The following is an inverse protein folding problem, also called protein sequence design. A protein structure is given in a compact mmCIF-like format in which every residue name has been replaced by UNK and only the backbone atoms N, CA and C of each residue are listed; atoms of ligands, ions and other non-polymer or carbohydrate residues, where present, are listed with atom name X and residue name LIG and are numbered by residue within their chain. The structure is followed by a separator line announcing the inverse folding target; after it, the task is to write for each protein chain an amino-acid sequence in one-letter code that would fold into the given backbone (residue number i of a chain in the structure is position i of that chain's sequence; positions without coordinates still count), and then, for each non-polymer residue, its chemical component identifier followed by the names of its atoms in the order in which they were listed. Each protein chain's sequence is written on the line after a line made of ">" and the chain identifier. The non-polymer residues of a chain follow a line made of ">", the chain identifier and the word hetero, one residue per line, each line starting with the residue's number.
data_IF_547711679064
#
_entry.id   IF_547711679064
#
_cell.length_a   1.000
_cell.length_b   1.000
_cell.length_c   1.000
_cell.angle_alpha   90.00
_cell.angle_beta   90.00
_cell.angle_gamma   90.00
#
_symmetry.space_group_name_H-M   'P 1'
#
loop_
_entity.id
_entity.type
_entity.pdbx_description
1 polymer ?
#
# COMPACT_ATOMS: atom_id res chain seq x y z
N UNK A 1 -1.36 -34.23 -1.15
CA UNK A 1 -0.50 -33.90 -2.00
C UNK A 1 -1.24 -33.78 -3.57
N UNK A 2 -1.89 -32.82 -4.12
CA UNK A 2 -3.05 -32.49 -4.90
C UNK A 2 -4.24 -31.85 -4.53
N UNK A 3 -4.12 -30.90 -4.92
CA UNK A 3 -5.62 -30.22 -4.48
C UNK A 3 -5.81 -29.31 -3.77
N UNK A 4 -4.54 -28.24 -3.75
CA UNK A 4 -4.88 -26.66 -3.02
C UNK A 4 -4.19 -25.52 -4.01
N UNK A 5 -3.69 -26.68 -5.55
CA UNK A 5 -3.50 -25.36 -6.63
C UNK A 5 -4.39 -25.16 -8.11
N UNK A 6 -5.69 -25.30 -7.26
CA UNK A 6 -6.75 -25.80 -8.39
C UNK A 6 -7.60 -24.19 -8.36
N UNK A 7 -7.83 -23.49 -7.48
CA UNK A 7 -8.72 -22.42 -7.36
C UNK A 7 -8.49 -21.19 -6.91
N UNK A 8 -7.41 -20.90 -7.27
CA UNK A 8 -7.23 -19.35 -8.11
C UNK A 8 -7.47 -19.38 -9.58
N UNK A 9 -8.80 -19.53 -9.64
CA UNK A 9 -9.61 -19.29 -10.95
C UNK A 9 -8.78 -17.93 -11.11
N UNK A 10 -8.18 -17.96 -12.59
CA UNK A 10 -7.75 -16.35 -13.53
C UNK A 10 -9.22 -16.20 -13.54
N UNK A 11 -8.57 -14.29 -12.74
CA UNK A 11 -9.77 -13.21 -12.60
C UNK A 11 -8.87 -12.96 -14.31
N UNK A 12 -9.13 -13.75 -15.38
CA UNK A 12 -9.01 -12.70 -16.52
C UNK A 12 -9.72 -11.23 -17.10
N UNK A 13 -9.53 -10.60 -16.96
CA UNK A 13 -9.97 -8.83 -16.94
C UNK A 13 -10.93 -9.60 -18.19
N UNK A 14 -12.46 -9.32 -17.82
CA UNK A 14 -13.86 -9.48 -18.86
C UNK A 14 -13.60 -7.91 -19.46
N UNK A 15 -12.88 -7.84 -20.74
CA UNK A 15 -12.63 -6.87 -21.23
C UNK A 15 -14.07 -6.44 -21.69
N UNK A 16 -14.62 -7.35 -22.26
CA UNK A 16 -16.10 -7.75 -22.80
C UNK A 16 -16.94 -7.05 -22.18
N UNK A 17 -16.64 -7.29 -20.69
CA UNK A 17 -17.82 -6.44 -19.45
C UNK A 17 -17.24 -5.37 -20.01
N UNK A 18 -15.83 -4.38 -19.09
CA UNK A 18 -15.49 -3.15 -18.87
C UNK A 18 -16.02 -2.41 -20.37
N UNK A 19 -15.82 -3.17 -21.29
CA UNK A 19 -16.32 -2.40 -22.73
C UNK A 19 -18.08 -2.27 -23.03
N UNK A 20 -18.43 -3.09 -22.11
CA UNK A 20 -20.07 -2.54 -22.41
C UNK A 20 -20.48 -1.12 -22.37
N UNK A 21 -19.88 -0.50 -21.40
CA UNK A 21 -20.12 1.11 -21.29
C UNK A 21 -19.23 2.05 -21.10
N UNK A 22 -18.93 3.08 -21.81
CA UNK A 22 -18.15 4.20 -21.73
C UNK A 22 -18.60 5.12 -21.33
N UNK A 23 -17.94 6.04 -20.28
CA UNK A 23 -19.17 7.20 -19.86
C UNK A 23 -17.67 8.40 -20.28
N UNK A 24 -18.45 9.60 -20.10
CA UNK A 24 -17.78 10.92 -20.58
C UNK A 24 -16.41 11.45 -18.92
N UNK A 25 -16.27 11.27 -18.98
CA UNK A 25 -15.08 12.12 -17.82
C UNK A 25 -15.90 13.35 -17.63
N UNK A 26 -16.37 13.60 -16.41
CA UNK A 26 -16.82 15.10 -15.63
C UNK A 26 -15.51 16.03 -15.74
N UNK A 27 -16.28 16.97 -15.70
CA UNK A 27 -14.30 17.86 -15.71
C UNK A 27 -13.03 17.18 -15.48
N UNK A 28 -13.18 16.84 -17.11
CA UNK A 28 -12.10 16.71 -17.46
C UNK A 28 -10.40 16.95 -17.58
N UNK A 29 -10.56 18.89 -17.00
CA UNK A 29 -9.52 19.46 -16.98
C UNK A 29 -8.74 19.33 -15.37
N UNK A 30 -10.18 18.76 -14.16
CA UNK A 30 -9.74 19.13 -12.70
C UNK A 30 -8.35 17.68 -12.48
N UNK A 31 -7.55 18.70 -11.70
CA UNK A 31 -6.09 17.80 -11.34
C UNK A 31 -6.62 16.72 -10.10
N UNK A 32 -6.40 15.50 -10.68
CA UNK A 32 -6.47 14.22 -9.86
C UNK A 32 -5.43 13.61 -9.68
N UNK A 33 -5.23 13.68 -8.04
CA UNK A 33 -4.62 12.92 -7.31
C UNK A 33 -5.12 11.30 -6.83
N UNK A 34 -4.88 10.17 -7.68
CA UNK A 34 -5.42 9.34 -7.10
C UNK A 34 -4.83 8.57 -5.67
N UNK A 35 -5.33 9.02 -4.65
CA UNK A 35 -4.68 8.80 -3.51
C UNK A 35 -4.08 6.81 -3.69
N UNK A 36 -4.75 5.89 -4.01
CA UNK A 36 -4.25 4.48 -3.52
C UNK A 36 -4.58 3.42 -5.32
N UNK A 37 -3.11 3.00 -5.32
CA UNK A 37 -3.37 2.34 -6.20
C UNK A 37 -2.29 1.18 -5.58
N UNK A 38 -2.03 -0.38 -5.92
CA UNK A 38 -0.93 -0.93 -6.42
C UNK A 38 -0.16 -1.23 -7.54
N UNK A 39 0.25 -1.98 -7.01
CA UNK A 39 1.68 -2.55 -8.32
C UNK A 39 2.16 -3.58 -7.97
N UNK A 40 1.50 -4.96 -8.83
CA UNK A 40 1.89 -6.47 -8.88
C UNK A 40 2.25 -7.18 -9.85
N UNK A 41 2.81 -8.30 -9.49
CA UNK A 41 2.62 -9.48 -10.70
C UNK A 41 2.75 -10.74 -9.61
N UNK A 42 1.37 -11.16 -9.93
CA UNK A 42 1.01 -12.28 -9.45
C UNK A 42 0.43 -13.50 -10.51
N UNK A 43 0.37 -14.51 -10.02
CA UNK A 43 0.33 -15.54 -11.53
C UNK A 43 -1.33 -15.65 -12.13
N UNK A 44 -1.07 -14.47 -13.12
CA UNK A 44 -2.20 -14.48 -14.13
C UNK A 44 -3.02 -13.54 -13.57
N UNK A 45 -2.50 -11.99 -12.63
CA UNK A 45 -2.72 -10.75 -12.30
C UNK A 45 -1.76 -10.07 -12.37
N UNK A 46 -1.17 -9.65 -13.29
CA UNK A 46 -0.31 -8.33 -13.19
C UNK A 46 -0.91 -6.98 -13.46
N UNK A 47 0.11 -5.76 -12.87
CA UNK A 47 -0.79 -4.71 -13.15
C UNK A 47 0.37 -4.03 -12.62
N UNK A 48 1.30 -3.41 -13.51
CA UNK A 48 2.54 -2.41 -13.65
C UNK A 48 1.79 -1.24 -14.63
N UNK A 49 3.27 0.00 -14.74
CA UNK A 49 2.91 0.83 -15.29
C UNK A 49 1.97 1.30 -16.67
N UNK A 50 2.26 0.34 -17.23
CA UNK A 50 1.38 0.05 -18.59
C UNK A 50 -0.40 0.18 -18.43
N UNK A 51 -0.30 -0.47 -17.34
CA UNK A 51 -1.73 -0.82 -17.45
C UNK A 51 -2.54 -0.13 -16.33
N UNK A 52 -1.52 0.79 -15.26
CA UNK A 52 -1.93 2.02 -14.86
C UNK A 52 -2.10 3.27 -15.30
N UNK A 53 -1.37 3.62 -16.20
CA UNK A 53 -1.40 4.12 -17.19
C UNK A 53 -2.96 4.21 -18.40
N UNK A 54 -3.29 3.07 -18.89
CA UNK A 54 -3.96 2.43 -19.82
C UNK A 54 -5.46 2.91 -18.72
N UNK A 55 -5.70 2.67 -17.80
CA UNK A 55 -6.44 3.22 -16.86
C UNK A 55 -6.92 4.24 -15.94
N UNK A 56 -5.68 5.45 -15.94
CA UNK A 56 -5.32 6.97 -15.42
C UNK A 56 -5.85 7.71 -17.42
N UNK A 57 -5.71 7.05 -18.13
CA UNK A 57 -5.81 7.60 -19.72
C UNK A 57 -7.06 7.69 -19.66
N UNK A 58 -7.89 7.12 -19.09
CA UNK A 58 -9.59 7.12 -19.28
C UNK A 58 -10.61 8.22 -19.59
N UNK A 59 -9.42 9.24 -19.43
CA UNK A 59 -10.41 10.53 -19.58
C UNK A 59 -10.14 11.53 -18.76
N UNK A 60 -10.02 11.22 -17.21
CA UNK A 60 -9.52 11.94 -16.65
C UNK A 60 -8.60 12.68 -16.75
N UNK A 61 -8.24 14.09 -15.73
CA UNK A 61 -6.95 14.31 -15.40
C UNK A 61 -6.24 13.87 -14.28
N UNK A 62 -5.70 12.61 -14.23
CA UNK A 62 -5.22 12.12 -13.43
C UNK A 62 -3.25 12.32 -13.54
N UNK A 63 -3.10 13.44 -12.25
CA UNK A 63 -1.93 14.09 -12.82
C UNK A 63 -0.50 13.85 -11.46
N UNK A 64 -1.11 12.53 -11.10
CA UNK A 64 -0.19 11.87 -9.81
C UNK A 64 -0.77 10.67 -9.33
N UNK A 65 -0.67 9.78 -9.15
CA UNK A 65 -0.79 8.28 -8.14
C UNK A 65 -0.37 8.43 -6.69
N UNK A 66 -0.43 7.52 -5.66
CA UNK A 66 0.51 7.37 -4.47
C UNK A 66 0.12 5.23 -4.67
N UNK A 67 1.21 5.20 -4.33
CA UNK A 67 1.17 3.50 -4.63
C UNK A 67 0.95 2.85 -2.71
N UNK A 68 0.36 2.27 -2.73
CA UNK A 68 0.10 1.34 -1.16
C UNK A 68 0.83 0.03 -1.27
N UNK A 69 1.13 -0.42 -0.53
CA UNK A 69 1.65 -1.69 -0.17
C UNK A 69 0.85 -3.05 -0.45
N UNK A 70 1.15 -3.62 -1.02
CA UNK A 70 0.25 -5.03 -1.15
C UNK A 70 1.23 -5.93 -1.84
N UNK A 71 2.43 -6.35 -0.73
CA UNK A 71 3.66 -7.58 -0.56
C UNK A 71 4.01 -7.57 -2.08
N UNK A 72 4.10 -6.36 -3.29
CA UNK A 72 5.18 -6.83 -4.18
C UNK A 72 6.86 -6.81 -4.09
N UNK A 73 7.15 -8.46 -4.97
CA UNK A 73 8.53 -7.54 -5.01
C UNK A 73 9.44 -7.52 -3.97
N UNK A 74 9.05 -7.92 -2.72
CA UNK A 74 10.22 -8.29 -1.21
C UNK A 74 11.24 -9.17 -1.51
N UNK A 75 12.20 -8.55 -1.44
CA UNK A 75 13.87 -9.10 -1.06
C UNK A 75 13.66 -10.35 -1.16
N UNK A 76 14.37 -11.55 -1.82
CA UNK A 76 14.24 -12.73 -1.98
C UNK A 76 15.32 -13.60 -0.30
N UNK A 77 15.77 -12.50 0.04
CA UNK A 77 16.93 -12.80 0.70
C UNK A 77 17.45 -11.83 1.55
N UNK A 78 18.15 -11.83 2.67
CA UNK A 78 18.40 -10.85 3.70
C UNK A 78 17.51 -10.93 5.20
N UNK A 79 17.42 -10.11 5.80
CA UNK A 79 17.12 -10.32 7.11
C UNK A 79 15.31 -9.84 7.11
N UNK A 80 14.75 -10.79 7.65
CA UNK A 80 13.02 -10.89 7.29
C UNK A 80 12.48 -9.68 7.48
N UNK A 81 12.62 -8.82 8.33
CA UNK A 81 12.54 -6.80 8.91
C UNK A 81 12.76 -6.26 7.42
N UNK A 82 13.77 -6.70 6.77
CA UNK A 82 13.75 -5.80 5.58
C UNK A 82 13.13 -6.34 4.40
N UNK A 83 12.98 -6.96 3.56
CA UNK A 83 12.44 -7.88 3.02
C UNK A 83 11.68 -7.08 2.14
N UNK A 84 10.81 -5.90 3.20
CA UNK A 84 9.76 -5.57 2.70
C UNK A 84 10.34 -3.88 1.89
N UNK A 85 11.58 -3.70 1.84
CA UNK A 85 12.01 -2.47 1.60
C UNK A 85 12.74 -3.23 -0.26
N UNK A 86 12.14 -4.38 -0.32
CA UNK A 86 12.38 -4.47 -2.32
C UNK A 86 10.65 -3.96 -2.77
N UNK A 87 9.66 -3.94 -2.50
CA UNK A 87 8.36 -3.38 -2.29
C UNK A 87 8.64 -1.70 -2.92
N UNK A 88 9.61 -1.07 -2.07
CA UNK A 88 9.64 0.26 -2.14
C UNK A 88 10.86 0.72 -3.15
N UNK A 89 11.63 -0.55 -3.69
CA UNK A 89 12.86 -0.10 -4.50
C UNK A 89 12.01 -0.41 -5.76
N UNK A 90 11.10 -1.48 -5.98
CA UNK A 90 10.82 -1.67 -7.11
C UNK A 90 9.49 -0.50 -7.46
N UNK A 91 8.64 -0.18 -6.86
CA UNK A 91 7.67 1.03 -7.01
C UNK A 91 8.83 2.29 -7.22
N UNK A 92 9.55 2.28 -6.73
CA UNK A 92 10.36 3.95 -7.27
C UNK A 92 11.37 3.67 -8.16
N UNK A 93 11.46 2.51 -8.81
CA UNK A 93 11.84 1.96 -10.15
C UNK A 93 11.00 2.48 -11.24
N UNK A 94 9.60 2.17 -11.02
CA UNK A 94 8.21 2.22 -11.74
C UNK A 94 8.08 3.74 -11.57
N UNK A 95 8.31 4.67 -10.44
CA UNK A 95 8.36 5.56 -10.79
C UNK A 95 9.14 6.89 -11.28
N UNK A 96 10.24 6.28 -11.37
CA UNK A 96 11.54 6.76 -12.03
C UNK A 96 10.86 6.43 -13.80
N UNK A 97 10.49 5.49 -13.96
CA UNK A 97 10.01 5.07 -15.47
C UNK A 97 8.86 6.05 -15.47
N UNK A 98 8.26 6.19 -15.26
CA UNK A 98 6.77 7.57 -15.40
C UNK A 98 7.78 8.95 -15.49
N UNK A 99 8.59 9.22 -14.37
CA UNK A 99 9.14 10.28 -14.38
C UNK A 99 10.28 11.00 -15.70
N UNK A 100 10.38 10.07 -16.30
CA UNK A 100 10.76 10.09 -17.70
C UNK A 100 10.69 11.18 -18.91
N UNK A 101 8.96 11.06 -18.45
CA UNK A 101 8.15 11.61 -19.68
C UNK A 101 7.92 10.82 -20.99
N UNK A 102 8.17 9.73 -20.36
CA UNK A 102 8.41 8.73 -22.13
C UNK A 102 6.78 8.22 -22.02
N UNK A 103 6.29 7.98 -21.31
CA UNK A 103 5.25 7.11 -20.69
C UNK A 103 3.74 8.40 -20.25
N UNK A 104 4.02 9.57 -20.43
CA UNK A 104 3.15 10.25 -20.36
C UNK A 104 3.55 11.53 -19.38
N UNK A 105 2.52 12.22 -19.17
CA UNK A 105 2.76 13.43 -17.63
C UNK A 105 1.95 13.05 -16.73
N UNK A 106 1.64 12.10 -16.31
CA UNK A 106 1.15 11.16 -14.94
C UNK A 106 2.49 11.00 -13.96
N UNK A 107 2.57 11.63 -13.06
CA UNK A 107 3.29 11.56 -12.28
C UNK A 107 3.04 10.13 -11.14
N UNK A 108 3.44 8.88 -11.87
CA UNK A 108 3.27 7.60 -11.11
C UNK A 108 3.97 7.27 -9.48
N UNK A 109 3.06 6.66 -8.96
CA UNK A 109 3.76 6.79 -7.38
C UNK A 109 4.15 7.88 -6.85
N UNK A 110 4.03 9.36 -7.29
CA UNK A 110 4.27 10.20 -6.51
C UNK A 110 4.63 10.29 -5.09
N UNK A 111 3.73 9.45 -4.18
CA UNK A 111 3.87 9.04 -3.07
C UNK A 111 4.14 7.52 -3.11
N UNK A 112 4.87 7.06 -2.11
CA UNK A 112 5.13 5.32 -1.97
C UNK A 112 4.91 5.60 -0.19
N UNK A 113 3.66 4.36 0.06
CA UNK A 113 3.39 3.77 1.24
C UNK A 113 3.63 1.98 1.08
N UNK A 114 4.67 1.63 2.23
CA UNK A 114 4.76 0.13 2.21
C UNK A 114 5.07 -0.37 3.75
N UNK A 115 4.95 -1.37 3.98
CA UNK A 115 5.16 -2.14 4.98
C UNK A 115 6.20 -2.35 5.38
N UNK A 116 6.33 -2.30 7.08
CA UNK A 116 6.96 -2.04 7.75
C UNK A 116 6.65 -2.91 9.41
N UNK A 117 7.07 -3.53 9.96
CA UNK A 117 6.80 -4.34 10.72
C UNK A 117 6.76 -3.50 12.63
N UNK A 118 5.51 -2.73 12.24
CA UNK A 118 5.65 -1.43 13.83
C UNK A 118 5.73 -2.48 15.14
N UNK A 119 5.05 -4.10 15.22
CA UNK A 119 5.41 -5.03 16.51
C UNK A 119 6.55 -4.93 16.81
N UNK A 120 7.49 -4.73 15.61
CA UNK A 120 9.16 -4.61 16.52
C UNK A 120 9.56 -3.70 17.44
N UNK A 121 8.28 -2.84 17.55
CA UNK A 121 9.00 -1.43 18.30
C UNK A 121 10.18 -0.26 17.74
N UNK A 122 11.13 -0.09 19.22
CA UNK A 122 12.08 0.61 18.77
C UNK A 122 12.99 -0.21 17.52
N UNK A 123 12.76 -1.36 17.45
CA UNK A 123 13.48 -2.24 15.86
C UNK A 123 13.24 -1.80 15.11
N UNK A 124 11.88 -1.07 14.71
CA UNK A 124 11.53 -0.92 13.14
C UNK A 124 12.36 0.19 12.94
N UNK A 125 13.19 0.67 13.56
CA UNK A 125 13.91 2.20 12.83
C UNK A 125 14.67 2.06 11.72
N UNK A 126 15.62 1.03 11.73
CA UNK A 126 16.85 0.74 10.85
C UNK A 126 15.69 -0.08 9.51
N UNK A 127 14.61 -0.06 9.58
CA UNK A 127 13.40 -0.88 8.24
C UNK A 127 13.23 0.67 7.95
N UNK A 128 12.68 1.62 8.80
CA UNK A 128 12.04 2.65 8.06
C UNK A 128 13.29 3.87 7.54
N UNK A 129 14.46 3.86 8.15
CA UNK A 129 15.57 4.17 7.44
C UNK A 129 15.93 3.78 5.70
N UNK A 130 16.40 2.20 6.24
CA UNK A 130 16.20 1.70 4.28
C UNK A 130 15.16 1.76 3.57
N UNK A 131 14.01 1.97 4.01
CA UNK A 131 12.93 2.57 3.51
C UNK A 131 12.67 4.13 2.85
N UNK A 132 13.19 5.03 3.77
CA UNK A 132 13.35 6.25 3.25
C UNK A 132 14.59 6.28 2.38
N UNK A 133 15.73 5.64 2.32
CA UNK A 133 17.19 5.30 1.97
C UNK A 133 16.60 5.25 0.34
N UNK A 134 15.86 3.75 0.33
CA UNK A 134 15.29 3.35 -1.15
C UNK A 134 14.50 4.29 -1.94
N UNK A 135 13.95 5.27 -1.47
CA UNK A 135 12.88 5.96 -2.22
C UNK A 135 12.74 7.71 -1.62
N UNK A 136 14.09 7.92 -1.40
CA UNK A 136 14.51 9.75 -0.38
C UNK A 136 13.16 10.71 -0.96
N UNK A 137 12.87 10.77 -2.22
CA UNK A 137 11.94 11.40 -2.53
C UNK A 137 10.60 11.36 -2.41
N UNK A 138 10.02 9.78 -2.17
CA UNK A 138 8.41 9.56 -2.75
C UNK A 138 8.40 8.63 -1.19
N UNK A 139 9.25 8.58 -0.63
CA UNK A 139 8.88 7.57 0.35
C UNK A 139 7.77 8.28 1.73
N UNK A 140 6.54 7.97 2.10
CA UNK A 140 5.42 8.72 2.98
C UNK A 140 4.89 8.13 4.05
N UNK A 141 5.09 6.67 4.08
CA UNK A 141 4.14 5.89 5.37
C UNK A 141 4.27 4.55 5.17
N UNK A 142 3.67 4.25 6.15
CA UNK A 142 4.14 2.75 6.32
C UNK A 142 2.34 2.58 6.51
N UNK A 143 2.03 1.13 6.01
CA UNK A 143 0.72 0.59 5.82
C UNK A 143 1.14 -0.80 6.62
N UNK A 144 0.78 -1.23 7.86
CA UNK A 144 0.14 -2.27 8.64
C UNK A 144 -1.04 -2.84 8.56
N UNK A 145 -1.55 -3.58 8.10
CA UNK A 145 -2.98 -4.03 7.43
C UNK A 145 -3.04 -5.07 9.43
N UNK A 146 -4.27 -4.00 9.73
CA UNK A 146 -4.66 -4.59 11.24
C UNK A 146 -5.89 -5.61 11.03
N UNK A 147 -6.28 -5.38 10.17
CA UNK A 147 -7.79 -6.08 10.05
C UNK A 147 -8.00 -7.61 11.11
N UNK A 148 -8.20 -7.65 11.85
CA UNK A 148 -8.89 -9.15 12.72
C UNK A 148 -10.10 -9.11 13.52
N UNK A 149 -10.64 -10.19 13.16
CA UNK A 149 -11.85 -10.87 13.56
C UNK A 149 -11.92 -11.96 13.92
N UNK A 150 -12.51 -12.28 14.83
CA UNK A 150 -12.99 -13.95 15.41
C UNK A 150 -13.65 -15.20 15.23
N UNK A 151 -14.84 -14.68 14.09
CA UNK A 151 -15.45 -15.43 13.02
C UNK A 151 -14.78 -16.11 12.37
N UNK A 152 -14.90 -17.35 12.22
CA UNK A 152 -13.52 -18.27 11.50
C UNK A 152 -14.60 -18.07 9.83
N UNK A 153 -15.51 -17.47 9.96
CA UNK A 153 -15.67 -16.77 7.91
C UNK A 153 -14.95 -15.29 7.64
N UNK A 154 -14.31 -14.72 8.15
CA UNK A 154 -14.19 -13.42 8.49
C UNK A 154 -12.63 -13.17 8.09
N UNK A 155 -11.95 -13.33 7.02
CA UNK A 155 -10.40 -12.95 6.84
C UNK A 155 -9.84 -12.16 7.18
N UNK A 156 -8.71 -12.38 8.54
CA UNK A 156 -7.89 -11.56 8.92
C UNK A 156 -6.93 -11.12 7.67
N UNK A 157 -6.20 -9.84 7.95
CA UNK A 157 -5.50 -9.08 7.30
C UNK A 157 -4.27 -9.82 6.63
N UNK A 158 -3.49 -10.05 5.65
CA UNK A 158 -2.12 -10.39 5.52
C UNK A 158 -0.88 -10.83 6.11
N UNK A 159 -1.05 -9.61 7.06
CA UNK A 159 -0.11 -8.71 7.77
C UNK A 159 -0.62 -10.03 9.63
N UNK A 160 -1.53 -10.64 9.12
CA UNK A 160 -1.58 -11.91 10.51
C UNK A 160 -1.96 -11.15 11.93
N UNK A 161 -2.23 -10.08 11.86
CA UNK A 161 -2.43 -9.13 13.24
C UNK A 161 -3.38 -10.04 14.18
N UNK A 162 -2.94 -10.39 15.56
CA UNK A 162 -3.09 -10.38 16.68
C UNK A 162 -4.44 -10.03 17.36
N UNK A 163 -5.28 -10.16 17.74
CA UNK A 163 -6.39 -9.27 18.78
C UNK A 163 -5.56 -8.26 19.62
N UNK A 164 -6.07 -7.05 19.34
CA UNK A 164 -5.84 -5.79 20.15
C UNK A 164 -4.25 -5.04 19.58
N UNK A 165 -3.76 -5.77 18.49
CA UNK A 165 -2.28 -5.40 18.09
C UNK A 165 -2.21 -3.93 18.22
N UNK A 166 -3.22 -2.75 18.04
CA UNK A 166 -3.19 -1.89 18.05
C UNK A 166 -2.84 -1.07 19.65
N UNK A 167 -3.21 -1.42 20.59
CA UNK A 167 -3.10 -1.59 21.95
C UNK A 167 -1.92 -2.27 22.72
N UNK A 168 -1.41 -2.82 21.83
CA UNK A 168 0.13 -3.39 22.29
C UNK A 168 1.48 -2.60 22.42
N UNK A 169 1.70 -2.66 23.64
CA UNK A 169 2.73 -1.23 23.70
C UNK A 169 4.06 -1.65 23.11
N UNK A 170 4.23 -2.82 22.44
CA UNK A 170 5.47 -2.82 21.28
C UNK A 170 5.22 -2.08 19.83
N UNK A 171 4.03 -1.98 19.55
CA UNK A 171 3.42 -1.99 18.41
C UNK A 171 3.10 -0.07 18.55
N UNK A 172 2.84 0.51 19.29
CA UNK A 172 2.48 1.59 20.05
C UNK A 172 3.83 2.53 19.97
N UNK A 173 5.13 1.92 20.14
CA UNK A 173 6.52 2.15 20.07
C UNK A 173 6.78 2.24 18.70
N UNK A 174 6.78 1.48 17.96
CA UNK A 174 6.91 0.88 16.38
C UNK A 174 5.90 2.15 15.76
N UNK A 175 4.64 2.24 15.86
CA UNK A 175 3.96 3.26 15.34
C UNK A 175 4.67 5.09 16.11
N UNK A 176 4.75 5.42 17.07
CA UNK A 176 5.52 6.45 17.53
C UNK A 176 6.95 6.75 16.63
N UNK A 177 7.60 5.61 16.25
CA UNK A 177 8.64 6.03 15.82
C UNK A 177 8.14 6.99 14.49
N UNK A 178 7.41 6.49 14.03
CA UNK A 178 7.08 6.93 12.21
C UNK A 178 6.87 8.64 12.47
N UNK A 179 6.51 9.26 13.95
CA UNK A 179 6.67 10.59 13.71
C UNK A 179 8.20 11.22 13.54
N UNK A 180 8.93 10.39 14.49
CA UNK A 180 10.65 11.16 14.14
C UNK A 180 10.75 10.98 12.93
N UNK A 181 10.28 10.70 11.90
CA UNK A 181 10.63 10.53 10.18
C UNK A 181 9.04 11.31 9.46
N UNK A 182 8.71 11.92 10.08
CA UNK A 182 7.60 12.51 9.43
C UNK A 182 6.64 11.66 8.60
N UNK A 183 6.48 10.46 8.78
CA UNK A 183 5.89 9.40 8.02
C UNK A 183 3.97 9.35 8.14
N UNK A 184 3.51 9.13 7.28
CA UNK A 184 1.85 8.80 7.78
C UNK A 184 1.76 7.24 8.26
N UNK A 185 0.89 7.03 8.73
CA UNK A 185 0.28 5.52 8.66
C UNK A 185 -1.30 5.15 8.04
N UNK A 186 -1.30 4.26 7.36
CA UNK A 186 -2.83 3.94 6.47
C UNK A 186 -3.09 2.74 7.17
N UNK A 187 -4.28 3.12 7.65
CA UNK A 187 -4.88 2.02 8.93
C UNK A 187 -5.97 1.07 8.05
N UNK A 188 -5.91 0.26 7.73
CA UNK A 188 -6.71 -0.61 7.24
C UNK A 188 -6.98 -1.74 8.23
N UNK A 189 -8.36 -1.56 8.57
CA UNK A 189 -8.86 -2.49 10.09
C UNK A 189 -10.17 -2.48 9.64
N UNK A 190 -11.12 -3.66 10.53
CA UNK A 190 -12.31 -3.81 10.22
C UNK A 190 -13.14 -2.68 11.36
N UNK A 191 -14.12 -2.60 11.10
CA UNK A 191 -14.84 -1.25 11.58
C UNK A 191 -14.96 -1.12 13.01
N UNK A 192 -15.10 -2.59 13.70
CA UNK A 192 -15.04 -3.03 14.86
C UNK A 192 -13.86 -2.12 15.82
N UNK A 193 -13.03 -2.75 15.06
CA UNK A 193 -11.25 -1.75 15.69
C UNK A 193 -11.05 -0.43 15.71
N UNK A 194 -12.50 0.20 15.01
CA UNK A 194 -11.84 1.99 14.88
C UNK A 194 -11.48 2.78 16.34
N UNK A 195 -12.08 2.01 17.51
CA UNK A 195 -12.38 2.35 18.75
C UNK A 195 -10.89 2.55 19.10
N UNK A 196 -9.98 1.36 18.67
CA UNK A 196 -8.39 1.14 18.88
C UNK A 196 -7.66 2.03 18.31
N UNK A 197 -8.18 2.26 17.35
CA UNK A 197 -7.23 3.23 16.14
C UNK A 197 -7.78 4.65 16.81
N UNK A 198 -8.61 4.77 17.41
CA UNK A 198 -8.87 6.03 17.73
C UNK A 198 -8.27 6.38 19.41
N UNK A 199 -7.80 5.11 19.73
CA UNK A 199 -6.78 5.45 20.85
C UNK A 199 -5.27 5.59 20.61
N UNK A 200 -4.84 4.98 19.66
CA UNK A 200 -3.68 4.73 18.94
C UNK A 200 -3.37 6.41 18.89
N UNK A 201 -4.26 6.97 17.78
CA UNK A 201 -3.87 8.11 17.01
C UNK A 201 -4.06 8.94 18.51
N UNK A 202 -4.94 8.86 18.93
CA UNK A 202 -4.81 9.98 20.59
C UNK A 202 -3.53 9.81 21.34
N UNK A 203 -2.63 8.55 21.22
CA UNK A 203 -1.91 8.60 22.25
C UNK A 203 -0.53 9.03 21.92
N UNK A 204 -0.23 9.06 19.93
CA UNK A 204 0.61 9.88 19.35
C UNK A 204 0.07 10.49 17.97
N UNK A 205 -0.30 11.76 18.68
CA UNK A 205 -1.53 12.66 17.71
C UNK A 205 -0.22 13.43 16.53
N UNK A 206 0.95 13.49 16.92
CA UNK A 206 2.05 13.16 15.93
C UNK A 206 2.58 12.73 14.64
N UNK A 207 1.29 11.41 14.42
CA UNK A 207 1.67 10.72 13.28
C UNK A 207 0.17 10.97 12.25
N UNK A 208 0.44 11.26 11.42
CA UNK A 208 -0.76 11.73 10.39
C UNK A 208 -1.34 10.28 10.18
N UNK A 209 -2.51 10.23 10.39
CA UNK A 209 -3.30 9.47 9.97
C UNK A 209 -4.71 9.04 9.20
N UNK A 210 -3.81 8.28 7.85
CA UNK A 210 -4.95 7.67 7.11
C UNK A 210 -5.92 6.83 7.13
N UNK A 211 -7.36 6.93 7.52
CA UNK A 211 -7.90 5.65 7.84
C UNK A 211 -8.93 5.46 6.28
N UNK A 212 -8.44 4.15 6.20
CA UNK A 212 -9.13 3.17 5.33
C UNK A 212 -10.12 2.40 4.93
N UNK A 213 -10.61 2.32 3.73
CA UNK A 213 -12.13 1.70 3.86
C UNK A 213 -12.16 0.58 4.81
#
# INVERSE_FOLDING_TARGET
>A
MADAKESLSRIKEDTGWLEQVTEAALEPELPIIDPHHHLWDFPGNRYFLDELLADTGGGHNVVATVFVECMAMYRADGPEALRPVGETEFVNGVAAQSASGIYGQTAACAGIVSFADLALGDGVRPVLEAHIAAAPARFRGIRHATGWDSHDDIQNSHTHPPEGLLGDSKFRKGFAALADYGLSFDAWLYHHQITELTALARAVPEVPVVLDH
#
